data_IF_304653640060
#
_entry.id   IF_304653640060
#
_cell.length_a   1.000
_cell.length_b   1.000
_cell.length_c   1.000
_cell.angle_alpha   90.00
_cell.angle_beta   90.00
_cell.angle_gamma   90.00
#
_symmetry.space_group_name_H-M   'P 1'
#
loop_
_entity.id
_entity.type
_entity.pdbx_description
1 polymer ?
#
# COMPACT_ATOMS: atom_id res chain seq x y z
N UNK A 1 6.19 4.74 2.78
CA UNK A 1 6.00 4.71 2.13
C UNK A 1 5.56 2.63 1.35
N UNK A 2 6.41 2.12 2.07
CA UNK A 2 6.39 0.75 1.74
C UNK A 2 5.16 0.21 2.89
N UNK A 3 4.54 -1.21 3.10
CA UNK A 3 3.94 -1.69 4.04
C UNK A 3 4.79 -2.21 5.10
N UNK A 4 4.59 -2.85 6.35
CA UNK A 4 5.83 -3.04 6.91
C UNK A 4 6.38 -4.70 6.88
N UNK A 5 5.81 -5.34 6.32
CA UNK A 5 6.15 -6.81 5.62
C UNK A 5 7.57 -6.02 4.69
N UNK A 6 7.45 -4.76 4.03
CA UNK A 6 8.50 -4.75 2.74
C UNK A 6 9.12 -3.72 3.49
N UNK A 7 9.51 -3.56 4.69
CA UNK A 7 10.42 -1.94 5.16
C UNK A 7 11.85 -2.53 4.32
N UNK A 8 12.32 -3.61 4.49
CA UNK A 8 13.22 -4.04 3.82
C UNK A 8 14.36 -3.74 2.56
N UNK A 9 13.17 -3.12 1.71
CA UNK A 9 13.49 -2.78 0.25
C UNK A 9 13.71 -1.26 0.55
N UNK A 10 14.55 -1.46 -0.64
CA UNK A 10 14.98 0.25 -1.05
C UNK A 10 13.81 0.79 -2.21
N UNK A 11 13.40 1.69 -1.77
CA UNK A 11 12.49 2.37 -3.03
C UNK A 11 12.70 4.19 -2.75
N UNK A 12 13.11 4.38 -4.36
CA UNK A 12 13.46 6.09 -4.27
C UNK A 12 12.27 6.36 -4.84
N UNK A 13 11.47 7.48 -4.43
CA UNK A 13 10.35 8.09 -4.90
C UNK A 13 10.50 9.22 -5.35
N UNK A 14 10.15 10.39 -6.15
CA UNK A 14 9.94 11.77 -6.58
C UNK A 14 8.42 11.88 -5.77
N UNK A 15 8.76 13.46 -5.41
CA UNK A 15 7.74 13.94 -5.20
C UNK A 15 6.79 14.68 -5.79
N UNK A 16 5.45 14.45 -5.94
CA UNK A 16 4.17 14.05 -6.32
C UNK A 16 4.50 15.25 -7.26
N UNK A 17 3.90 15.60 -8.60
CA UNK A 17 3.98 16.65 -9.33
C UNK A 17 2.36 17.07 -9.08
N UNK A 18 2.19 17.92 -9.01
CA UNK A 18 0.23 19.05 -8.78
C UNK A 18 0.10 19.15 -10.32
N UNK A 19 -0.91 18.52 -10.73
CA UNK A 19 -1.78 18.72 -11.87
C UNK A 19 -3.13 19.20 -11.97
N UNK A 20 -3.02 20.48 -12.57
CA UNK A 20 -4.60 20.94 -12.07
C UNK A 20 -5.94 20.30 -13.19
N UNK A 21 -6.94 19.85 -12.26
CA UNK A 21 -7.61 19.17 -13.01
C UNK A 21 -8.66 20.21 -14.00
N UNK A 22 -8.61 19.95 -15.19
CA UNK A 22 -9.26 21.03 -16.06
C UNK A 22 -10.63 21.84 -16.62
N UNK A 23 -11.00 21.32 -14.84
CA UNK A 23 -12.54 22.21 -14.80
C UNK A 23 -12.26 22.71 -13.21
N UNK A 24 -12.85 23.83 -13.55
CA UNK A 24 -13.13 24.60 -12.45
C UNK A 24 -13.69 23.76 -11.06
N UNK A 25 -13.15 23.89 -10.20
CA UNK A 25 -13.43 23.29 -8.62
C UNK A 25 -12.99 22.38 -8.26
N UNK A 26 -11.97 20.82 -9.11
CA UNK A 26 -11.52 20.09 -8.88
C UNK A 26 -10.73 19.91 -8.04
N UNK A 27 -10.34 18.67 -7.21
CA UNK A 27 -8.72 18.03 -6.91
C UNK A 27 -8.32 18.29 -7.39
N UNK A 28 -6.52 18.83 -7.08
CA UNK A 28 -5.98 18.48 -7.88
C UNK A 28 -5.22 17.27 -7.91
N UNK A 29 -4.22 16.80 -8.99
CA UNK A 29 -4.27 15.25 -9.27
C UNK A 29 -2.44 15.48 -9.11
N UNK A 30 -2.31 14.50 -8.27
CA UNK A 30 -0.50 14.66 -7.70
C UNK A 30 -0.31 13.14 -8.78
N UNK A 31 0.70 13.26 -9.74
CA UNK A 31 1.57 12.41 -10.36
C UNK A 31 3.20 11.76 -9.55
N UNK A 32 3.34 10.58 -9.06
CA UNK A 32 4.49 10.56 -8.53
C UNK A 32 4.99 8.89 -9.40
N UNK A 33 6.54 9.03 -8.71
CA UNK A 33 7.26 8.07 -9.74
C UNK A 33 8.73 7.15 -8.89
N UNK A 34 8.46 6.37 -8.61
CA UNK A 34 9.97 5.77 -8.37
C UNK A 34 10.40 4.85 -8.86
N UNK A 35 11.59 3.69 -8.20
CA UNK A 35 12.42 2.99 -8.76
C UNK A 35 13.06 2.12 -7.52
N UNK A 36 12.75 0.95 -7.35
CA UNK A 36 12.91 -0.22 -6.62
C UNK A 36 14.88 0.04 -6.47
N UNK A 37 15.22 0.03 -5.77
CA UNK A 37 16.97 -0.18 -5.88
C UNK A 37 17.45 -1.87 -6.41
N UNK A 38 16.65 -2.93 -6.05
CA UNK A 38 16.67 -4.40 -6.34
C UNK A 38 15.53 -4.83 -6.12
N UNK A 39 14.37 -4.61 -7.15
CA UNK A 39 12.92 -5.40 -7.24
C UNK A 39 13.34 -7.02 -7.55
N UNK A 40 13.72 -7.48 -8.01
CA UNK A 40 13.75 -9.10 -8.31
C UNK A 40 13.92 -9.22 -7.04
N UNK A 41 15.05 -9.04 -6.01
CA UNK A 41 15.34 -9.63 -4.97
C UNK A 41 14.04 -8.80 -3.26
N UNK A 42 13.30 -8.36 -3.61
CA UNK A 42 12.63 -7.60 -2.95
C UNK A 42 11.64 -8.34 -2.12
N UNK A 43 10.91 -8.27 -0.91
CA UNK A 43 10.17 -8.82 -0.37
C UNK A 43 8.83 -8.22 -0.85
N UNK A 44 9.11 -6.92 -1.71
CA UNK A 44 7.97 -6.60 -2.10
C UNK A 44 7.27 -7.53 -3.21
N UNK A 45 8.24 -8.03 -4.30
CA UNK A 45 8.03 -8.90 -5.49
C UNK A 45 7.98 -10.53 -4.59
N UNK A 46 8.43 -11.19 -3.88
CA UNK A 46 7.74 -12.31 -2.47
C UNK A 46 6.34 -11.94 -2.33
N UNK A 47 5.73 -10.72 -1.80
CA UNK A 47 4.54 -10.84 -1.01
C UNK A 47 3.73 -10.78 -2.33
N UNK A 48 3.82 -10.31 -3.57
CA UNK A 48 2.86 -10.32 -5.00
C UNK A 48 2.44 -11.41 -5.50
N UNK A 49 4.00 -12.60 -5.38
CA UNK A 49 3.68 -13.53 -6.21
C UNK A 49 3.52 -14.13 -5.21
N UNK A 50 3.33 -14.46 -3.79
CA UNK A 50 3.00 -15.10 -2.59
C UNK A 50 1.20 -15.17 -2.80
N UNK A 51 1.03 -14.12 -2.88
CA UNK A 51 -0.70 -13.85 -3.19
C UNK A 51 -1.22 -13.76 -4.15
N UNK A 52 -0.37 -14.01 -5.37
CA UNK A 52 -0.96 -14.72 -7.06
C UNK A 52 -1.51 -13.74 -7.65
N UNK A 53 -1.07 -11.95 -7.36
CA UNK A 53 -1.74 -10.94 -8.16
C UNK A 53 -0.89 -11.02 -9.05
N UNK A 54 -2.46 -10.91 -10.28
CA UNK A 54 -2.11 -11.05 -11.53
C UNK A 54 -1.83 -9.89 -12.06
N UNK A 55 -0.72 -9.68 -13.53
CA UNK A 55 -0.53 -8.72 -14.05
C UNK A 55 -1.42 -7.65 -14.43
N UNK A 56 -1.70 -6.52 -14.42
CA UNK A 56 -3.00 -5.76 -14.87
C UNK A 56 -2.74 -5.91 -16.46
N UNK A 57 -4.30 -5.75 -16.99
CA UNK A 57 -4.43 -5.85 -18.49
C UNK A 57 -4.56 -4.66 -18.77
N UNK A 58 -3.97 -4.15 -20.13
CA UNK A 58 -3.91 -3.00 -20.29
C UNK A 58 -2.94 -1.99 -19.82
N UNK A 59 -2.47 -2.19 -18.91
CA UNK A 59 -1.57 -1.25 -18.00
C UNK A 59 -0.01 -1.41 -17.86
N UNK A 60 0.60 -0.34 -18.65
CA UNK A 60 1.93 -0.95 -18.98
C UNK A 60 2.82 0.51 -18.25
N UNK A 61 3.83 -0.17 -17.82
CA UNK A 61 4.69 0.84 -17.14
C UNK A 61 5.52 1.96 -18.25
N UNK A 62 5.01 3.23 -18.03
CA UNK A 62 4.90 4.53 -18.78
C UNK A 62 6.81 4.52 -19.07
N UNK A 63 7.92 3.78 -18.49
CA UNK A 63 9.10 3.74 -18.81
C UNK A 63 9.83 2.66 -19.67
N UNK A 64 9.40 1.33 -18.99
CA UNK A 64 9.75 0.39 -19.66
C UNK A 64 9.13 -0.84 -20.83
N UNK A 65 7.33 -0.06 -20.47
CA UNK A 65 6.22 -0.82 -21.43
C UNK A 65 5.98 -1.84 -20.83
N UNK A 66 6.56 -2.69 -20.00
CA UNK A 66 6.24 -3.71 -19.13
C UNK A 66 5.43 -4.05 -18.13
N UNK A 67 4.94 -5.43 -17.89
CA UNK A 67 3.45 -5.39 -17.48
C UNK A 67 3.63 -5.05 -15.89
N UNK A 68 2.38 -4.99 -15.47
CA UNK A 68 2.83 -3.94 -14.13
C UNK A 68 1.58 -4.78 -13.42
N UNK A 69 1.93 -5.00 -11.72
CA UNK A 69 1.48 -5.59 -10.53
C UNK A 69 0.59 -4.02 -9.91
N UNK A 70 -1.07 -4.14 -9.72
CA UNK A 70 -1.49 -3.65 -9.18
C UNK A 70 -1.44 -3.91 -7.47
N UNK A 71 -0.98 -3.03 -6.72
CA UNK A 71 -0.68 -2.52 -5.17
C UNK A 71 -1.32 -2.41 -4.48
N UNK A 72 -2.12 -1.31 -5.05
CA UNK A 72 -3.79 -1.65 -3.86
C UNK A 72 -4.37 -3.20 -4.12
N UNK A 73 -4.06 -3.95 -5.03
CA UNK A 73 -5.03 -5.74 -4.87
C UNK A 73 -3.99 -6.49 -4.60
N UNK A 74 -2.58 -5.99 -4.29
CA UNK A 74 -1.30 -6.60 -3.53
C UNK A 74 -1.84 -6.13 -1.85
N UNK A 75 -2.72 -5.41 -1.75
CA UNK A 75 -2.55 -4.82 -0.40
C UNK A 75 -1.32 -4.51 0.26
N UNK A 76 -0.47 -3.50 -0.84
CA UNK A 76 0.73 -3.05 -0.34
C UNK A 76 0.61 -1.82 -0.15
N UNK A 77 -0.76 -1.08 -0.07
CA UNK A 77 -0.66 0.60 -0.02
C UNK A 77 -1.30 0.57 1.82
N UNK A 78 0.03 1.11 1.95
CA UNK A 78 -0.03 1.35 4.11
C UNK A 78 -0.82 2.73 3.97
N UNK A 79 -2.23 2.63 4.40
CA UNK A 79 -2.78 4.25 4.90
C UNK A 79 -1.70 5.02 5.05
N UNK A 80 -0.81 5.11 5.81
CA UNK A 80 0.66 6.71 5.78
C UNK A 80 1.32 6.91 4.21
N UNK A 81 0.79 6.19 3.19
CA UNK A 81 0.81 6.61 2.03
C UNK A 81 0.44 7.95 1.70
N UNK A 82 -0.90 8.09 1.79
CA UNK A 82 -1.60 8.96 1.55
C UNK A 82 -1.05 10.23 2.23
N UNK A 83 -1.17 10.13 3.28
CA UNK A 83 -0.48 11.53 4.17
C UNK A 83 1.13 11.75 3.56
N UNK A 84 2.16 10.49 3.64
CA UNK A 84 3.21 11.32 2.75
C UNK A 84 3.43 11.75 0.99
N UNK A 85 1.93 11.38 0.51
CA UNK A 85 1.61 12.35 -0.70
C UNK A 85 0.84 13.35 -0.60
N UNK A 86 0.75 13.63 0.66
CA UNK A 86 -0.13 15.15 0.54
C UNK A 86 -1.38 14.67 -0.21
N UNK A 87 -2.43 13.43 0.10
CA UNK A 87 -3.20 12.89 -0.44
C UNK A 87 -4.60 12.54 0.65
N UNK A 88 -5.87 13.05 0.05
CA UNK A 88 -6.74 12.61 0.78
C UNK A 88 -6.80 10.89 1.24
N UNK A 89 -7.15 10.81 2.41
CA UNK A 89 -7.24 9.02 3.00
C UNK A 89 -8.20 8.51 1.87
N UNK A 90 -7.08 7.25 1.86
CA UNK A 90 -7.71 6.14 0.58
C UNK A 90 -7.96 6.21 -0.93
N UNK A 91 -7.69 7.88 -1.26
CA UNK A 91 -7.16 7.82 -2.40
C UNK A 91 -6.47 8.05 -3.29
N UNK A 92 -5.27 6.78 -2.99
CA UNK A 92 -3.68 6.60 -3.90
C UNK A 92 -3.80 5.12 -4.77
N UNK A 93 -3.28 5.67 -5.90
CA UNK A 93 -3.54 4.28 -6.62
C UNK A 93 -1.95 4.53 -7.14
N UNK A 94 -0.91 3.23 -6.96
CA UNK A 94 0.14 2.90 -7.70
C UNK A 94 0.45 1.36 -8.49
N UNK A 95 1.36 1.07 -9.09
CA UNK A 95 1.91 -0.18 -10.30
C UNK A 95 3.07 0.11 -9.93
N UNK A 96 3.74 -1.35 -9.93
CA UNK A 96 4.83 -1.60 -10.38
C UNK A 96 5.28 -2.63 -11.19
N UNK A 97 5.84 -2.57 -12.19
CA UNK A 97 6.75 -2.80 -12.83
C UNK A 97 7.62 -4.38 -13.07
N UNK A 98 7.38 -5.32 -13.65
CA UNK A 98 8.29 -6.55 -13.49
C UNK A 98 10.00 -6.36 -13.07
N UNK A 99 10.72 -4.72 -13.75
CA UNK A 99 11.61 -4.47 -13.36
C UNK A 99 11.77 -3.48 -12.73
N UNK A 100 10.52 -3.73 -11.58
CA UNK A 100 10.98 -2.78 -10.66
C UNK A 100 10.45 -0.78 -10.56
N UNK A 101 10.11 -0.72 -11.55
CA UNK A 101 9.71 0.79 -12.15
C UNK A 101 7.87 0.81 -11.57
N UNK A 102 8.25 1.92 -10.32
CA UNK A 102 6.65 2.52 -9.93
C UNK A 102 6.15 3.98 -10.11
N UNK A 103 4.94 3.85 -10.76
CA UNK A 103 3.89 4.71 -11.02
C UNK A 103 3.22 4.77 -10.48
N UNK A 104 2.35 6.04 -9.93
CA UNK A 104 1.45 6.33 -9.27
C UNK A 104 0.66 7.46 -9.59
N UNK A 105 -0.76 7.60 -8.73
CA UNK A 105 -1.53 9.09 -9.30
C UNK A 105 -2.34 8.89 -7.32
N UNK A 106 -2.48 10.01 -7.04
CA UNK A 106 -3.52 9.92 -5.79
C UNK A 106 -4.11 11.80 -6.29
N UNK A 107 -5.14 11.90 -5.82
CA UNK A 107 -5.64 12.93 -5.34
C UNK A 107 -5.59 13.98 -4.41
N UNK A 108 -4.84 14.78 -4.43
CA UNK A 108 -4.21 16.02 -3.55
C UNK A 108 -5.27 16.14 -2.76
N UNK A 109 -4.87 16.58 -1.28
CA UNK A 109 -5.98 17.26 -0.47
C UNK A 109 -5.89 18.77 -0.50
N UNK A 110 -6.95 19.05 -0.61
CA UNK A 110 -6.59 20.81 -0.59
C UNK A 110 -5.69 21.24 0.30
N UNK A 111 -4.57 22.66 0.26
CA UNK A 111 -3.38 22.84 1.10
C UNK A 111 -4.70 23.61 2.56
N UNK A 112 -5.94 23.62 2.63
CA UNK A 112 -6.86 23.99 3.91
C UNK A 112 -6.79 23.06 4.87
N UNK A 113 -6.63 21.94 4.41
CA UNK A 113 -7.04 20.52 5.16
C UNK A 113 -5.77 20.68 6.42
N UNK A 114 -5.88 20.88 7.21
CA UNK A 114 -5.06 20.66 8.44
C UNK A 114 -5.73 19.24 9.71
N UNK A 115 -5.49 18.12 9.68
CA UNK A 115 -5.58 17.36 10.42
C UNK A 115 -4.92 16.50 11.11
N UNK A 116 -4.16 16.75 12.40
CA UNK A 116 -3.83 15.70 13.22
C UNK A 116 -4.89 14.65 13.89
N UNK A 117 -4.13 13.51 13.67
CA UNK A 117 -4.52 12.06 13.92
C UNK A 117 -3.49 11.27 14.30
N UNK A 118 -3.70 11.36 15.82
CA UNK A 118 -2.90 10.67 16.43
C UNK A 118 -2.40 9.08 16.00
N UNK A 119 -1.79 8.33 16.43
CA UNK A 119 -1.22 6.62 15.72
C UNK A 119 -1.62 6.07 17.02
N UNK A 120 -2.84 4.89 16.35
CA UNK A 120 -3.22 3.92 17.34
C UNK A 120 -2.91 2.29 16.13
N UNK A 121 -1.95 1.91 16.34
CA UNK A 121 -1.05 0.75 15.69
C UNK A 121 -2.10 -0.18 16.15
N UNK A 122 -3.06 -0.46 16.13
CA UNK A 122 -3.77 -1.84 16.66
C UNK A 122 -4.69 -2.53 15.69
N UNK A 123 -3.91 -3.11 15.28
CA UNK A 123 -4.09 -4.64 14.46
C UNK A 123 -4.67 -5.74 15.57
N UNK A 124 -6.12 -5.82 15.68
CA UNK A 124 -6.76 -6.92 16.31
C UNK A 124 -6.66 -8.11 15.46
N UNK A 125 -5.63 -9.01 15.83
CA UNK A 125 -5.45 -10.50 15.64
C UNK A 125 -6.50 -11.45 16.44
N UNK A 126 -7.52 -11.44 15.67
CA UNK A 126 -8.45 -12.47 16.32
C UNK A 126 -8.01 -14.18 15.91
N UNK A 127 -7.58 -14.34 17.31
CA UNK A 127 -6.96 -15.70 17.39
C UNK A 127 -8.83 -16.43 17.88
N UNK A 128 -9.02 -17.57 16.60
CA UNK A 128 -9.59 -18.29 16.74
C UNK A 128 -9.07 -19.69 16.51
N UNK A 129 -8.76 -20.30 17.35
CA UNK A 129 -8.03 -21.95 17.39
C UNK A 129 -9.05 -22.82 18.25
N UNK A 130 -9.46 -23.68 17.36
CA UNK A 130 -10.68 -24.75 17.45
C UNK A 130 -10.13 -25.83 18.25
N UNK A 131 -11.05 -26.29 19.50
CA UNK A 131 -10.75 -27.63 19.95
C UNK A 131 -9.67 -28.30 20.15
N UNK A 132 -9.99 -28.91 21.32
CA UNK A 132 -10.19 -30.50 21.85
C UNK A 132 -9.76 -31.10 23.22
N UNK A 133 -10.75 -31.43 23.69
CA UNK A 133 -10.32 -32.68 25.21
C UNK A 133 -10.61 -32.07 26.37
N UNK A 134 -11.85 -32.21 27.39
CA UNK A 134 -11.85 -32.51 28.94
C UNK A 134 -10.71 -32.94 29.58
N UNK A 135 -10.73 -32.80 30.76
CA UNK A 135 -11.56 -34.02 31.86
C UNK A 135 -11.89 -33.01 33.35
N UNK A 136 -12.79 -33.61 33.93
CA UNK A 136 -13.01 -34.11 35.29
C UNK A 136 -13.37 -32.95 36.25
N UNK A 137 -14.15 -32.27 37.02
CA UNK A 137 -14.57 -32.19 38.38
C UNK A 137 -13.89 -32.95 39.15
N UNK A 138 -13.53 -32.33 40.65
CA UNK A 138 -13.48 -32.81 41.48
C UNK A 138 -13.39 -31.83 42.68
N UNK A 139 -14.50 -31.83 43.61
CA UNK A 139 -15.17 -30.75 44.62
C UNK A 139 -13.52 -31.38 45.68
N UNK A 140 -13.35 -30.30 46.51
CA UNK A 140 -13.27 -30.32 48.41
C UNK A 140 -13.30 -28.76 48.60
N UNK A 141 -14.28 -28.83 49.70
CA UNK A 141 -14.57 -27.84 50.45
C UNK A 141 -13.33 -27.80 52.05
N UNK A 142 -13.73 -26.57 52.52
CA UNK A 142 -13.29 -26.25 53.95
C UNK A 142 -13.59 -24.99 54.11
#
# INVERSE_FOLDING_TARGET
FLARHCWGDLLYVSDPCEHGAASSGGNDIGVYRGVFGSFANSRTREWILSRRVGLEAGVNCPYCRASVWSMTEARLVPRSASRRLGSHHGSVEYFVCVNGHLHGSCWLAPLSSGDDVEDSDGDGETHENGDAARPLKRQKSS
#
